data_IF_751403257613
#
_entry.id   IF_751403257613
#
_cell.length_a   1.000
_cell.length_b   1.000
_cell.length_c   1.000
_cell.angle_alpha   90.00
_cell.angle_beta   90.00
_cell.angle_gamma   90.00
#
_symmetry.space_group_name_H-M   'P 1'
#
loop_
_entity.id
_entity.type
_entity.pdbx_description
1 polymer ?
#
# COMPACT_ATOMS: atom_id res chain seq x y z
N UNK A 1 -7.78 -45.07 25.89
CA UNK A 1 -6.78 -44.94 26.31
C UNK A 1 -6.04 -43.44 25.85
N UNK A 2 -5.50 -42.94 27.20
CA UNK A 2 -5.54 -41.58 27.44
C UNK A 2 -4.30 -41.02 26.37
N UNK A 3 -4.70 -40.34 25.43
CA UNK A 3 -3.78 -39.67 24.40
C UNK A 3 -2.54 -38.86 25.52
N UNK A 4 -1.31 -39.29 24.96
CA UNK A 4 -0.25 -38.50 26.05
C UNK A 4 0.05 -37.30 24.52
N UNK A 5 -0.02 -36.17 25.82
CA UNK A 5 0.09 -34.70 25.62
C UNK A 5 1.61 -34.82 25.38
N UNK A 6 1.76 -34.56 24.17
CA UNK A 6 3.20 -34.27 24.03
C UNK A 6 3.80 -32.89 24.17
N UNK A 7 4.68 -33.25 25.44
CA UNK A 7 5.06 -31.71 25.96
C UNK A 7 5.79 -31.16 24.85
N UNK A 8 4.95 -30.23 24.44
CA UNK A 8 6.18 -28.92 23.39
C UNK A 8 7.00 -28.51 24.23
N UNK A 9 8.47 -28.56 23.52
CA UNK A 9 9.89 -28.03 24.41
C UNK A 9 8.96 -26.07 24.42
N UNK A 10 9.50 -25.80 25.97
CA UNK A 10 9.10 -24.13 26.12
C UNK A 10 9.79 -23.62 25.18
N UNK A 11 9.05 -22.59 24.03
CA UNK A 11 9.96 -22.09 23.39
C UNK A 11 9.76 -20.81 24.14
N UNK A 12 11.32 -20.57 24.77
CA UNK A 12 11.09 -19.04 25.40
C UNK A 12 11.25 -17.62 25.09
N UNK A 13 10.52 -16.25 25.13
CA UNK A 13 9.95 -15.53 24.05
C UNK A 13 11.36 -14.64 24.60
N UNK A 14 12.06 -13.79 23.47
CA UNK A 14 13.27 -13.13 23.56
C UNK A 14 12.81 -11.61 24.40
N UNK A 15 13.96 -11.37 25.01
CA UNK A 15 13.84 -10.39 25.84
C UNK A 15 14.74 -9.50 25.37
N UNK A 16 14.40 -8.00 25.17
CA UNK A 16 15.01 -7.19 24.60
C UNK A 16 16.18 -6.88 25.80
N UNK A 17 17.26 -6.53 25.00
CA UNK A 17 18.40 -5.91 26.11
C UNK A 17 17.84 -4.24 26.62
N UNK A 18 17.60 -4.27 28.14
CA UNK A 18 17.78 -2.80 28.92
C UNK A 18 19.17 -2.00 28.52
N UNK A 19 18.70 -0.89 27.86
CA UNK A 19 20.03 0.30 27.33
C UNK A 19 20.08 1.58 27.59
N UNK A 20 19.62 2.15 29.07
CA UNK A 20 18.89 3.63 29.17
C UNK A 20 19.80 4.49 28.51
N UNK A 21 18.76 5.88 27.87
CA UNK A 21 19.21 6.79 27.20
C UNK A 21 18.22 7.63 27.66
N UNK A 22 19.44 8.88 28.16
CA UNK A 22 18.74 10.10 28.79
C UNK A 22 17.85 10.85 27.44
N UNK A 23 16.84 11.16 27.46
CA UNK A 23 16.21 12.39 26.48
C UNK A 23 15.77 13.32 27.46
N UNK A 24 16.35 14.52 26.71
CA UNK A 24 15.73 15.81 27.05
C UNK A 24 15.49 16.33 25.79
N UNK A 25 14.24 17.51 26.49
CA UNK A 25 13.47 18.21 25.55
C UNK A 25 12.76 19.52 27.07
N UNK A 26 12.24 20.29 26.03
CA UNK A 26 12.18 21.41 27.00
C UNK A 26 12.23 21.86 27.82
N UNK A 27 13.49 21.69 28.82
CA UNK A 27 13.39 21.28 30.45
C UNK A 27 12.75 20.01 31.08
N UNK A 28 12.87 19.39 30.43
CA UNK A 28 12.44 17.61 31.12
C UNK A 28 12.99 16.59 30.54
N UNK A 29 13.45 15.76 31.35
CA UNK A 29 13.91 14.68 31.36
C UNK A 29 13.24 13.21 31.46
N UNK A 30 13.50 12.54 30.23
CA UNK A 30 13.25 11.36 30.65
C UNK A 30 13.94 10.02 30.14
N UNK A 31 13.80 9.51 31.02
CA UNK A 31 14.87 7.87 31.07
C UNK A 31 14.24 6.73 29.75
N UNK A 32 14.72 6.44 28.78
CA UNK A 32 13.99 5.63 27.84
C UNK A 32 14.96 4.04 28.17
N UNK A 33 14.51 2.63 28.27
CA UNK A 33 15.71 1.59 28.17
C UNK A 33 15.39 1.08 27.15
N UNK A 34 14.39 1.25 26.44
CA UNK A 34 14.39 1.04 25.02
C UNK A 34 14.43 1.83 23.76
N UNK A 35 15.00 3.20 23.88
CA UNK A 35 14.96 4.14 22.62
C UNK A 35 16.09 3.04 21.67
N UNK A 36 17.20 2.70 21.73
CA UNK A 36 17.82 1.84 20.89
C UNK A 36 16.68 1.01 19.70
N UNK A 37 15.26 0.29 20.45
CA UNK A 37 15.03 -0.02 18.82
C UNK A 37 14.33 1.15 17.96
N UNK A 38 14.60 1.95 17.81
CA UNK A 38 14.12 2.82 17.01
C UNK A 38 15.48 3.24 15.99
N UNK A 39 16.35 2.44 16.62
CA UNK A 39 17.46 2.39 15.14
C UNK A 39 17.64 1.42 13.98
N UNK A 40 16.46 1.47 13.06
CA UNK A 40 16.11 0.88 11.97
C UNK A 40 17.04 -0.43 11.25
N UNK A 41 18.53 0.56 10.72
CA UNK A 41 19.36 -0.15 10.36
C UNK A 41 20.23 -0.83 11.26
N UNK A 42 20.20 -0.99 12.34
CA UNK A 42 20.99 -1.45 13.70
C UNK A 42 20.96 -2.62 13.75
N UNK A 43 22.00 -3.73 13.43
CA UNK A 43 22.00 -5.14 12.88
C UNK A 43 21.48 -6.04 14.69
N UNK A 44 21.57 -5.49 15.67
CA UNK A 44 21.24 -5.88 17.10
C UNK A 44 19.39 -5.86 17.52
N UNK A 45 19.15 -4.44 16.78
CA UNK A 45 17.20 -4.06 16.31
C UNK A 45 16.75 -5.46 15.77
N UNK A 46 17.45 -5.85 14.48
CA UNK A 46 16.94 -6.56 13.24
C UNK A 46 16.99 -7.82 14.10
N UNK A 47 18.23 -8.26 14.46
CA UNK A 47 18.34 -10.09 15.39
C UNK A 47 17.29 -9.83 16.21
N UNK A 48 17.37 -8.71 17.33
CA UNK A 48 15.64 -9.24 18.06
C UNK A 48 14.44 -9.25 17.12
N UNK A 49 14.55 -8.63 16.23
CA UNK A 49 13.10 -8.38 15.93
C UNK A 49 12.75 -10.29 15.01
N UNK A 50 13.96 -10.68 14.62
CA UNK A 50 13.89 -11.83 14.07
C UNK A 50 13.33 -12.68 15.11
N UNK A 51 14.08 -12.66 16.37
CA UNK A 51 14.12 -13.25 16.91
C UNK A 51 12.88 -13.79 17.66
N UNK A 52 12.00 -12.64 17.75
CA UNK A 52 10.40 -12.21 18.02
C UNK A 52 9.48 -12.99 16.79
N UNK A 53 9.81 -13.12 15.67
CA UNK A 53 9.47 -13.42 14.60
C UNK A 53 9.28 -15.02 14.94
N UNK A 54 10.54 -15.51 14.49
CA UNK A 54 11.21 -17.25 14.75
C UNK A 54 10.17 -17.31 16.06
N UNK A 55 9.70 -16.97 17.88
CA UNK A 55 9.82 -17.62 18.41
C UNK A 55 7.85 -17.09 18.04
N UNK A 56 7.17 -16.36 17.39
CA UNK A 56 5.91 -16.57 17.09
C UNK A 56 5.48 -17.99 15.99
N UNK A 57 6.13 -18.02 14.88
CA UNK A 57 6.61 -19.28 14.55
C UNK A 57 6.38 -20.75 14.84
N UNK A 58 7.31 -20.60 15.85
CA UNK A 58 7.16 -21.29 16.86
C UNK A 58 5.94 -21.87 17.84
N UNK A 59 5.42 -20.93 17.99
CA UNK A 59 4.05 -20.97 18.96
C UNK A 59 3.05 -20.95 17.92
N UNK A 60 3.52 -21.07 17.10
CA UNK A 60 2.11 -21.22 15.43
C UNK A 60 1.85 -21.95 15.04
N UNK A 61 3.24 -23.13 14.86
CA UNK A 61 3.31 -24.18 13.98
C UNK A 61 2.41 -25.32 13.75
N UNK A 62 1.85 -25.19 15.42
CA UNK A 62 0.59 -26.33 15.48
C UNK A 62 -0.80 -25.66 14.96
N UNK A 63 -0.69 -24.50 14.42
CA UNK A 63 -1.77 -23.95 13.92
C UNK A 63 -2.17 -24.11 12.76
N UNK A 64 -0.73 -23.89 12.40
CA UNK A 64 -0.60 -23.62 10.67
C UNK A 64 -1.65 -24.31 9.83
N UNK A 65 -2.58 -25.54 10.11
CA UNK A 65 -3.42 -26.11 9.01
C UNK A 65 -4.51 -25.64 9.36
N UNK A 66 -5.00 -25.12 10.37
CA UNK A 66 -6.12 -24.17 11.10
C UNK A 66 -6.41 -22.63 10.35
N UNK A 67 -4.98 -22.31 10.05
CA UNK A 67 -4.86 -20.79 9.34
C UNK A 67 -5.11 -21.12 7.98
N UNK A 68 -4.24 -21.57 7.43
CA UNK A 68 -4.54 -21.90 5.88
C UNK A 68 -6.06 -22.67 5.78
N UNK A 69 -6.62 -23.31 6.13
CA UNK A 69 -8.38 -23.74 6.10
C UNK A 69 -8.81 -22.03 6.31
N UNK A 70 -8.62 -21.40 7.24
CA UNK A 70 -9.42 -20.32 7.22
C UNK A 70 -9.22 -19.16 6.44
N UNK A 71 -7.84 -18.98 5.65
CA UNK A 71 -7.52 -18.48 4.54
C UNK A 71 -8.54 -18.60 3.58
N UNK A 72 -7.85 -19.78 3.26
CA UNK A 72 -8.72 -20.13 1.95
C UNK A 72 -10.34 -20.25 1.86
N UNK A 73 -10.95 -20.32 3.05
CA UNK A 73 -12.53 -20.14 3.59
C UNK A 73 -12.75 -18.81 3.31
N UNK A 74 -12.25 -17.42 3.91
CA UNK A 74 -11.85 -16.43 3.67
C UNK A 74 -11.63 -15.79 2.31
N UNK A 75 -10.96 -15.83 1.56
CA UNK A 75 -10.33 -15.71 0.55
C UNK A 75 -11.71 -16.77 -1.10
N UNK A 76 -12.28 -17.36 -0.21
CA UNK A 76 -13.42 -17.93 -1.23
C UNK A 76 -14.33 -17.41 -1.16
N UNK A 77 -15.09 -16.49 -0.05
CA UNK A 77 -16.14 -15.36 -0.23
C UNK A 77 -15.89 -14.28 -0.88
N UNK A 78 -14.49 -14.09 -1.08
CA UNK A 78 -14.12 -12.62 -2.25
C UNK A 78 -14.58 -13.07 -3.80
N UNK A 79 -15.39 -12.52 -3.80
CA UNK A 79 -15.48 -12.17 -5.35
C UNK A 79 -14.14 -11.86 -6.40
N UNK A 80 -13.73 -12.55 -7.29
CA UNK A 80 -12.20 -12.31 -7.90
C UNK A 80 -12.77 -11.05 -8.76
N UNK A 81 -13.82 -11.17 -9.37
CA UNK A 81 -14.05 -10.22 -10.92
C UNK A 81 -15.27 -9.01 -10.85
N UNK A 82 -14.72 -8.33 -9.35
CA UNK A 82 -15.81 -7.77 -8.64
C UNK A 82 -15.75 -6.12 -9.72
N UNK A 83 -17.05 -5.60 -9.49
CA UNK A 83 -16.89 -4.40 -10.12
C UNK A 83 -18.21 -3.38 -9.34
N UNK A 84 -16.64 -2.05 -9.16
CA UNK A 84 -17.73 -0.83 -8.27
C UNK A 84 -19.05 -0.55 -9.44
N UNK A 85 -19.91 0.08 -8.22
CA UNK A 85 -21.13 0.54 -9.20
C UNK A 85 -20.53 2.05 -9.47
N UNK A 86 -20.88 1.68 -11.37
CA UNK A 86 -20.56 3.28 -11.82
C UNK A 86 -21.06 4.46 -11.53
N UNK A 87 -20.08 5.25 -11.08
CA UNK A 87 -20.77 7.11 -10.76
C UNK A 87 -20.71 7.61 -11.90
N UNK A 88 -21.59 8.28 -12.58
CA UNK A 88 -21.78 9.29 -13.72
C UNK A 88 -20.86 10.55 -13.31
N UNK A 89 -19.80 11.37 -14.04
CA UNK A 89 -19.56 12.52 -14.13
C UNK A 89 -19.12 13.09 -15.23
N UNK A 90 -20.12 14.42 -15.44
CA UNK A 90 -20.08 14.76 -16.84
C UNK A 90 -21.11 13.95 -18.04
N UNK A 91 -19.94 13.72 -18.69
CA UNK A 91 -20.17 12.64 -20.16
C UNK A 91 -19.57 11.07 -19.68
N UNK A 92 -18.97 10.80 -18.85
CA UNK A 92 -18.35 9.54 -18.57
C UNK A 92 -19.11 8.86 -17.23
N UNK A 93 -19.35 7.56 -17.31
CA UNK A 93 -19.32 6.68 -15.95
C UNK A 93 -17.87 6.35 -16.06
N UNK A 94 -17.53 6.29 -14.70
CA UNK A 94 -16.37 5.60 -13.88
C UNK A 94 -16.85 5.07 -13.07
N UNK A 95 -15.66 3.72 -12.83
CA UNK A 95 -15.90 2.65 -11.63
C UNK A 95 -14.59 1.96 -12.14
N UNK A 96 -14.31 1.16 -11.08
CA UNK A 96 -13.67 0.41 -10.83
C UNK A 96 -13.72 -1.02 -11.15
N UNK A 97 -12.79 -2.44 -11.38
CA UNK A 97 -12.89 -3.58 -12.18
C UNK A 97 -11.60 -4.35 -11.60
N UNK A 98 -12.18 -5.57 -11.37
CA UNK A 98 -11.17 -6.49 -11.09
C UNK A 98 -11.26 -7.34 -11.94
N UNK A 99 -9.81 -8.41 -12.36
CA UNK A 99 -9.78 -9.46 -13.22
C UNK A 99 -9.34 -10.37 -12.09
N UNK A 100 -9.83 -11.35 -12.65
CA UNK A 100 -9.52 -13.03 -12.13
C UNK A 100 -8.20 -12.93 -12.29
N UNK A 101 -6.96 -13.42 -10.77
CA UNK A 101 -5.46 -13.56 -10.54
C UNK A 101 -4.69 -12.50 -10.65
N UNK A 102 -5.79 -10.79 -10.53
CA UNK A 102 -4.94 -9.78 -10.44
C UNK A 102 -4.78 -9.08 -9.23
N UNK A 103 -4.04 -8.67 -8.71
CA UNK A 103 -3.98 -8.21 -7.65
C UNK A 103 -4.40 -6.69 -7.43
N UNK A 104 -4.03 -5.67 -8.39
CA UNK A 104 -4.84 -4.59 -8.22
C UNK A 104 -5.95 -4.62 -9.50
N UNK A 105 -6.91 -3.31 -8.33
CA UNK A 105 -8.01 -3.07 -9.33
C UNK A 105 -7.68 -2.27 -11.03
N UNK A 106 -8.44 -2.45 -12.01
CA UNK A 106 -8.29 -1.47 -13.03
C UNK A 106 -9.30 -0.42 -13.06
N UNK A 107 -8.96 1.08 -13.22
CA UNK A 107 -9.66 1.62 -13.19
C UNK A 107 -10.60 2.13 -14.61
N UNK A 108 -11.88 2.13 -15.06
CA UNK A 108 -12.43 2.40 -16.15
C UNK A 108 -13.19 3.40 -16.38
N UNK A 109 -13.78 4.06 -17.77
CA UNK A 109 -14.88 4.88 -17.48
C UNK A 109 -15.57 4.31 -19.09
N UNK A 110 -16.54 5.22 -19.29
CA UNK A 110 -17.57 4.55 -20.34
C UNK A 110 -18.43 6.18 -20.66
N UNK A 111 -18.06 6.46 -22.42
CA UNK A 111 -18.79 7.41 -22.45
C UNK A 111 -20.33 7.76 -22.48
N UNK A 112 -20.75 8.17 -21.98
CA UNK A 112 -22.54 9.07 -22.08
C UNK A 112 -23.35 7.65 -21.95
N UNK A 113 -23.09 6.25 -21.82
CA UNK A 113 -23.83 5.08 -21.67
C UNK A 113 -23.09 4.21 -21.03
N UNK A 114 -23.83 3.38 -20.17
CA UNK A 114 -23.21 1.90 -19.19
C UNK A 114 -22.47 1.10 -20.66
N UNK A 115 -23.56 0.95 -21.59
CA UNK A 115 -23.03 -0.17 -22.87
C UNK A 115 -22.07 0.51 -23.65
N UNK A 116 -21.60 1.56 -23.94
CA UNK A 116 -20.49 2.31 -24.30
C UNK A 116 -19.27 0.73 -24.27
N UNK A 117 -18.22 1.58 -25.00
CA UNK A 117 -16.59 0.80 -25.24
C UNK A 117 -16.04 1.42 -24.00
N UNK A 118 -15.62 0.54 -23.28
CA UNK A 118 -15.02 0.66 -21.94
C UNK A 118 -13.43 1.41 -22.41
N UNK A 119 -13.07 2.22 -22.18
CA UNK A 119 -11.89 2.86 -21.75
C UNK A 119 -11.09 2.79 -20.34
N UNK A 120 -10.04 1.93 -20.09
CA UNK A 120 -9.39 2.01 -19.30
C UNK A 120 -8.76 2.99 -19.38
N UNK A 121 -8.26 3.87 -17.95
CA UNK A 121 -7.93 5.26 -17.53
C UNK A 121 -6.46 5.06 -17.05
N UNK A 122 -6.36 3.86 -16.32
CA UNK A 122 -5.22 3.29 -15.24
C UNK A 122 -5.68 1.85 -15.04
N UNK A 123 -4.23 0.55 -15.45
CA UNK A 123 -4.51 -0.03 -14.70
C UNK A 123 -3.18 -0.20 -13.59
N UNK A 124 -3.82 -1.01 -12.41
CA UNK A 124 -2.43 -0.60 -11.68
C UNK A 124 -1.94 -2.04 -12.01
N UNK A 125 -2.22 -3.08 -12.20
CA UNK A 125 -1.12 -4.17 -12.40
C UNK A 125 -0.07 -3.95 -13.20
N UNK A 126 -0.20 -3.21 -14.02
CA UNK A 126 0.41 -3.08 -15.23
C UNK A 126 1.69 -1.34 -14.44
N UNK A 127 1.36 -0.75 -13.70
CA UNK A 127 2.06 0.04 -12.95
C UNK A 127 2.88 -0.43 -11.87
N UNK A 128 2.09 -1.74 -11.33
CA UNK A 128 3.30 -2.68 -10.24
C UNK A 128 3.78 -3.64 -10.77
N UNK A 129 4.31 -3.73 -12.05
CA UNK A 129 5.09 -4.91 -12.69
C UNK A 129 6.69 -3.69 -12.18
N UNK A 130 7.24 -4.51 -11.65
CA UNK A 130 8.87 -4.88 -11.19
C UNK A 130 8.79 -4.08 -9.74
N UNK A 131 7.77 -3.72 -9.00
CA UNK A 131 7.68 -3.18 -7.91
C UNK A 131 7.17 -3.90 -6.77
N UNK A 132 8.01 -4.86 -5.74
CA UNK A 132 7.81 -5.44 -4.63
C UNK A 132 6.80 -4.69 -3.85
N UNK A 133 5.82 -3.96 -4.40
CA UNK A 133 4.69 -2.84 -3.01
C UNK A 133 4.93 -1.76 -4.04
N UNK A 134 3.28 -1.42 -4.34
CA UNK A 134 2.60 -0.68 -5.46
C UNK A 134 1.37 0.13 -4.41
N UNK A 135 0.72 1.15 -4.39
CA UNK A 135 -0.38 1.62 -4.16
C UNK A 135 -0.47 2.92 -4.39
N UNK A 136 -2.06 2.81 -5.21
CA UNK A 136 -2.31 4.10 -5.65
C UNK A 136 -3.53 4.99 -4.14
N UNK A 137 -3.12 6.00 -4.65
CA UNK A 137 -3.00 6.68 -3.13
C UNK A 137 -3.97 7.84 -3.03
N UNK A 138 -4.37 8.19 -4.71
CA UNK A 138 -5.14 9.44 -4.99
C UNK A 138 -5.51 9.51 -6.35
N UNK A 139 -6.81 10.12 -7.29
CA UNK A 139 -7.08 10.27 -8.38
C UNK A 139 -7.72 11.44 -8.53
N UNK A 140 -7.58 12.17 -9.25
CA UNK A 140 -8.36 13.25 -10.12
C UNK A 140 -8.14 13.61 -11.49
N UNK A 141 -9.20 14.00 -12.03
CA UNK A 141 -9.41 13.97 -13.86
C UNK A 141 -9.92 15.19 -13.79
N UNK A 142 -9.01 16.33 -14.97
CA UNK A 142 -9.49 17.22 -15.45
C UNK A 142 -10.67 17.14 -15.61
N UNK A 143 -10.73 19.21 -15.20
CA UNK A 143 -12.88 19.42 -15.82
C UNK A 143 -12.66 19.01 -17.06
N UNK A 144 -12.02 18.97 -18.65
CA UNK A 144 -12.40 18.93 -19.58
C UNK A 144 -12.19 17.01 -19.77
N UNK A 145 -11.79 16.26 -18.92
CA UNK A 145 -11.89 14.88 -18.78
C UNK A 145 -10.96 14.41 -19.25
N UNK A 146 -9.78 15.26 -19.92
CA UNK A 146 -8.61 14.57 -20.87
C UNK A 146 -7.59 14.24 -19.89
N UNK A 147 -7.09 14.63 -18.98
CA UNK A 147 -5.77 14.59 -18.10
C UNK A 147 -6.47 13.63 -16.54
N UNK A 148 -5.78 12.79 -16.32
CA UNK A 148 -5.70 11.90 -15.26
C UNK A 148 -4.67 11.87 -14.34
N UNK A 149 -4.31 12.67 -13.06
CA UNK A 149 -3.89 13.12 -12.16
C UNK A 149 -3.77 11.65 -11.25
N UNK A 150 -2.42 11.28 -10.95
CA UNK A 150 -2.10 9.98 -10.26
C UNK A 150 -1.27 10.29 -9.33
N UNK A 151 -1.07 9.76 -7.74
CA UNK A 151 -0.26 9.74 -7.09
C UNK A 151 -0.23 8.36 -6.63
N UNK A 152 1.34 7.94 -6.17
CA UNK A 152 1.56 6.36 -6.31
C UNK A 152 2.54 6.43 -4.86
N UNK A 153 2.88 5.45 -4.55
CA UNK A 153 3.97 4.94 -3.68
C UNK A 153 4.29 3.63 -3.83
N UNK A 154 6.02 3.33 -4.27
CA UNK A 154 6.43 2.11 -4.29
C UNK A 154 7.20 1.41 -2.88
N UNK A 155 7.26 2.09 -2.12
CA UNK A 155 7.79 2.09 -0.52
C UNK A 155 7.04 1.27 0.60
N UNK A 156 5.77 1.70 0.46
CA UNK A 156 4.67 1.29 1.78
C UNK A 156 4.87 2.46 2.36
N UNK A 157 5.69 3.97 2.08
CA UNK A 157 5.77 4.83 3.65
C UNK A 157 4.88 5.89 3.31
N UNK A 158 4.31 5.87 2.47
CA UNK A 158 3.16 6.96 2.18
C UNK A 158 3.91 7.91 1.57
N UNK A 159 5.31 8.08 0.86
CA UNK A 159 5.41 8.86 0.20
C UNK A 159 5.16 8.92 -1.14
N UNK A 160 4.33 9.24 -1.47
CA UNK A 160 3.64 9.83 -3.31
C UNK A 160 4.56 10.60 -4.00
N UNK A 161 4.42 9.94 -5.34
CA UNK A 161 4.61 10.57 -6.99
C UNK A 161 3.92 10.85 -7.48
N UNK A 162 3.45 12.16 -7.79
CA UNK A 162 2.50 12.54 -8.30
C UNK A 162 2.90 12.29 -10.08
N UNK A 163 1.87 11.85 -10.52
CA UNK A 163 1.98 11.40 -12.83
C UNK A 163 0.68 12.01 -12.93
N UNK A 164 0.42 12.48 -14.25
CA UNK A 164 -0.25 13.37 -14.93
C UNK A 164 -0.40 12.15 -16.18
N UNK A 165 -1.28 11.92 -16.61
CA UNK A 165 -1.99 11.17 -17.56
C UNK A 165 -2.53 11.62 -18.97
N UNK A 166 -2.59 12.03 -19.91
CA UNK A 166 -3.46 12.41 -21.30
C UNK A 166 -4.30 11.20 -21.09
N UNK A 167 -5.20 11.39 -21.32
CA UNK A 167 -6.52 10.34 -21.61
C UNK A 167 -6.87 10.24 -22.94
N UNK A 168 -6.16 10.73 -23.92
CA UNK A 168 -7.00 10.83 -25.41
C UNK A 168 -5.36 10.13 -25.95
N UNK A 169 -4.05 10.61 -25.69
CA UNK A 169 -2.75 9.97 -26.08
C UNK A 169 -1.87 8.89 -25.09
N UNK A 170 -2.46 8.98 -24.20
CA UNK A 170 -1.82 7.98 -23.57
C UNK A 170 -0.28 8.47 -22.83
N UNK A 171 0.19 9.74 -22.96
CA UNK A 171 1.13 10.33 -22.53
C UNK A 171 1.06 10.61 -21.04
N UNK A 172 2.29 10.14 -20.39
CA UNK A 172 3.10 9.96 -19.41
C UNK A 172 3.44 11.69 -19.00
N UNK A 173 3.04 12.63 -17.80
CA UNK A 173 3.93 13.69 -17.59
C UNK A 173 4.24 13.32 -16.40
N UNK A 174 5.41 13.53 -16.07
CA UNK A 174 5.27 13.97 -13.97
C UNK A 174 5.16 15.28 -13.65
N UNK A 175 5.00 15.41 -12.24
CA UNK A 175 4.55 16.66 -11.76
C UNK A 175 5.83 17.60 -12.20
N UNK A 176 5.55 18.85 -12.71
CA UNK A 176 6.94 19.69 -12.58
C UNK A 176 7.36 19.76 -11.24
N UNK A 177 8.86 20.05 -11.07
CA UNK A 177 9.82 19.98 -9.95
C UNK A 177 9.43 21.09 -9.70
N UNK A 178 9.02 21.60 -8.31
CA UNK A 178 9.04 22.89 -7.09
C UNK A 178 9.96 24.29 -7.92
N UNK A 179 11.25 23.54 -8.52
CA UNK A 179 12.42 24.10 -9.03
C UNK A 179 11.53 24.66 -11.48
N UNK A 180 10.53 23.87 -11.38
CA UNK A 180 10.05 24.38 -12.89
C UNK A 180 8.91 25.21 -12.55
N UNK A 181 8.48 25.27 -11.33
CA UNK A 181 7.35 26.22 -11.17
C UNK A 181 7.53 27.53 -10.73
N UNK A 182 8.73 28.01 -10.42
CA UNK A 182 9.66 29.18 -10.61
C UNK A 182 9.51 30.08 -11.77
N UNK A 183 9.15 29.16 -13.26
CA UNK A 183 9.49 30.03 -14.32
C UNK A 183 8.53 30.17 -14.66
N UNK A 184 6.97 29.58 -14.32
CA UNK A 184 5.60 30.28 -14.72
C UNK A 184 5.43 31.50 -14.15
N UNK A 185 5.43 32.64 -14.14
CA UNK A 185 5.28 34.18 -14.25
C UNK A 185 3.77 33.93 -14.81
N UNK A 186 2.79 34.32 -14.10
CA UNK A 186 1.16 34.90 -14.20
C UNK A 186 1.72 35.66 -15.12
N UNK A 187 0.95 36.34 -16.16
CA UNK A 187 0.88 37.50 -16.98
C UNK A 187 0.17 38.34 -15.78
N UNK A 188 0.53 39.37 -15.48
CA UNK A 188 -0.10 40.32 -14.48
C UNK A 188 -1.17 41.37 -15.67
N UNK A 189 -2.50 40.68 -15.25
CA UNK A 189 -3.43 41.79 -15.81
C UNK A 189 -3.26 42.74 -15.63
N UNK A 190 -2.57 43.87 -16.95
CA UNK A 190 -2.95 45.18 -16.55
C UNK A 190 -4.49 45.82 -16.88
#
# INVERSE_FOLDING_TARGET
MPQKQKVSSVVSAPLAPVKPEILEKHGYTRIDPYYWLNQRDNPEVIDYLKAENDYTDALMADRKQMEDELFEEIKGRIKQTDLSVPYKLDDYYYYTRFEEGKEYQIFCRKKNSLEAEEHVILDVNVLAEGHEYFAVGGMAISFEQNILAYAYDTQGRRIYTIQCKDLGTCLLYTSPSPRDLSTSRMPSSA
#
